data_IF_770843425671
#
_entry.id   IF_770843425671
#
_cell.length_a   1.000
_cell.length_b   1.000
_cell.length_c   1.000
_cell.angle_alpha   90.00
_cell.angle_beta   90.00
_cell.angle_gamma   90.00
#
_symmetry.space_group_name_H-M   'P 1'
#
loop_
_entity.id
_entity.type
_entity.pdbx_description
1 polymer ?
#
# COMPACT_ATOMS: atom_id res chain seq x y z
N UNK A 1 -11.15 -17.44 9.14
CA UNK A 1 -11.27 -17.16 8.60
C UNK A 1 -11.45 -17.19 8.23
N UNK A 2 -12.37 -17.24 8.00
CA UNK A 2 -12.28 -17.43 7.51
C UNK A 2 -12.43 -17.11 7.14
N UNK A 3 -12.27 -16.78 6.97
CA UNK A 3 -12.17 -16.60 6.15
C UNK A 3 -12.56 -16.76 6.27
N UNK A 4 -12.14 -16.56 7.10
CA UNK A 4 -12.02 -17.02 6.64
C UNK A 4 -11.85 -17.22 7.33
N UNK A 5 -11.94 -17.55 7.93
CA UNK A 5 -12.07 -17.24 8.34
C UNK A 5 -11.16 -17.74 8.41
N UNK A 6 -11.23 -17.73 8.83
CA UNK A 6 -10.36 -18.58 9.21
C UNK A 6 -10.49 -17.68 8.68
N UNK A 7 -9.50 -17.14 8.44
CA UNK A 7 -8.74 -17.46 8.03
C UNK A 7 -8.42 -18.11 8.55
N UNK A 8 -8.11 -18.74 8.41
CA UNK A 8 -8.44 -19.47 8.31
C UNK A 8 -7.81 -20.49 8.11
N UNK A 9 -7.61 -20.92 8.36
CA UNK A 9 -7.07 -21.85 7.96
C UNK A 9 -7.22 -22.07 7.60
N UNK A 10 -7.23 -22.37 7.28
CA UNK A 10 -7.05 -23.36 6.27
C UNK A 10 -6.56 -23.43 5.22
N UNK A 11 -6.21 -23.03 4.99
CA UNK A 11 -5.40 -22.66 3.89
C UNK A 11 -4.09 -22.35 4.14
N UNK A 12 -3.82 -23.61 4.57
CA UNK A 12 -2.56 -24.30 4.76
C UNK A 12 -1.45 -23.94 3.38
N UNK A 13 -0.56 -23.26 3.11
CA UNK A 13 -0.01 -23.02 1.83
C UNK A 13 -0.41 -22.21 0.89
N UNK A 14 -1.89 -21.64 1.59
CA UNK A 14 -2.55 -20.69 -0.15
C UNK A 14 -2.49 -19.36 0.93
N UNK A 15 -1.41 -18.65 0.02
CA UNK A 15 -1.38 -17.24 -0.03
C UNK A 15 -2.20 -16.29 -0.77
N UNK A 16 -2.61 -15.60 -0.15
CA UNK A 16 -4.06 -14.65 -0.93
C UNK A 16 -3.48 -13.22 -0.73
N UNK A 17 -3.05 -11.93 -1.69
CA UNK A 17 -2.60 -11.14 -1.71
C UNK A 17 -3.18 -10.19 -2.22
N UNK A 18 -3.83 -9.65 -1.67
CA UNK A 18 -4.90 -8.44 -2.23
C UNK A 18 -3.93 -6.96 -2.81
N UNK A 19 -4.46 -6.67 -3.96
CA UNK A 19 -4.01 -5.25 -4.34
C UNK A 19 -4.87 -4.04 -4.52
N UNK A 20 -4.98 -3.22 -3.84
CA UNK A 20 -6.04 -2.37 -3.72
C UNK A 20 -5.13 -0.78 -4.38
N UNK A 21 -5.89 -0.15 -5.09
CA UNK A 21 -5.73 1.01 -5.99
C UNK A 21 -6.33 2.33 -5.23
N UNK A 22 -5.93 3.42 -4.98
CA UNK A 22 -6.02 4.42 -4.65
C UNK A 22 -5.54 5.75 -5.39
N UNK A 23 -6.20 6.90 -5.60
CA UNK A 23 -6.15 8.05 -6.00
C UNK A 23 -6.53 9.14 -5.18
N UNK A 24 -5.68 9.80 -4.24
CA UNK A 24 -5.84 10.48 -3.20
C UNK A 24 -5.44 11.69 -3.95
N UNK A 25 -6.53 12.63 -3.22
CA UNK A 25 -6.20 13.95 -4.14
C UNK A 25 -5.55 15.02 -2.37
N UNK A 26 -5.92 14.62 -1.05
CA UNK A 26 -5.46 15.20 -0.32
C UNK A 26 -5.15 14.64 0.82
N UNK A 27 -4.63 15.16 2.05
CA UNK A 27 -4.04 13.72 3.53
C UNK A 27 -5.03 12.96 3.60
N UNK A 28 -6.49 13.14 3.69
CA UNK A 28 -7.58 12.55 3.77
C UNK A 28 -7.82 11.08 3.69
N UNK A 29 -6.84 10.45 2.77
CA UNK A 29 -6.79 9.19 2.61
C UNK A 29 -5.80 8.56 2.91
N UNK A 30 -5.10 9.14 3.94
CA UNK A 30 -3.87 8.60 4.16
C UNK A 30 -4.27 7.46 5.01
N UNK A 31 -4.77 7.57 5.74
CA UNK A 31 -4.88 6.83 7.01
C UNK A 31 -5.38 5.66 6.82
N UNK A 32 -6.37 5.45 5.72
CA UNK A 32 -7.21 4.49 5.04
C UNK A 32 -6.04 3.54 3.97
N UNK A 33 -4.98 4.18 3.51
CA UNK A 33 -4.17 3.63 2.59
C UNK A 33 -3.20 2.98 3.80
N UNK A 34 -2.93 3.50 5.01
CA UNK A 34 -2.00 2.88 5.52
C UNK A 34 -2.57 1.46 6.46
N UNK A 35 -3.87 1.65 6.97
CA UNK A 35 -4.48 0.48 7.00
C UNK A 35 -4.76 -0.59 6.19
N UNK A 36 -4.77 -0.29 4.91
CA UNK A 36 -4.40 -1.67 3.91
C UNK A 36 -3.23 -2.33 4.26
N UNK A 37 -2.68 -1.23 4.01
CA UNK A 37 -0.78 -1.99 4.10
C UNK A 37 -0.41 -2.66 5.43
N UNK A 38 -1.46 -2.18 6.46
CA UNK A 38 -1.03 -2.57 7.48
C UNK A 38 -1.76 -3.73 7.52
N UNK A 39 -2.88 -3.69 6.76
CA UNK A 39 -3.42 -5.25 6.63
C UNK A 39 -3.19 -6.52 5.85
N UNK A 40 -1.60 -5.83 5.24
CA UNK A 40 -0.82 -7.09 4.35
C UNK A 40 -1.48 -6.82 2.79
N UNK A 41 -2.12 -5.89 2.58
CA UNK A 41 -2.97 -5.53 1.11
C UNK A 41 -1.66 -4.84 0.00
N UNK A 42 -1.11 -5.21 -0.40
CA UNK A 42 0.05 -3.88 -1.81
C UNK A 42 -1.30 -3.10 -2.16
N UNK A 43 -0.55 -1.90 -2.44
CA UNK A 43 -1.40 -0.58 -2.96
C UNK A 43 -0.71 -0.30 -4.05
N UNK A 44 -1.65 0.04 -5.05
CA UNK A 44 -1.06 0.83 -6.15
C UNK A 44 -1.32 2.45 -5.99
N UNK A 45 -0.66 3.49 -6.05
CA UNK A 45 -0.96 4.63 -5.52
C UNK A 45 -1.15 5.51 -6.83
N UNK A 46 -2.36 6.51 -7.12
CA UNK A 46 -1.97 7.49 -8.01
C UNK A 46 -1.93 8.62 -7.45
N UNK A 47 -1.25 9.74 -7.77
CA UNK A 47 -1.39 11.03 -7.33
C UNK A 47 -1.70 11.93 -8.38
N UNK A 48 -1.53 11.56 -9.12
CA UNK A 48 -1.92 12.59 -10.45
C UNK A 48 -3.16 13.48 -9.96
N UNK A 49 -3.72 13.28 -9.07
CA UNK A 49 -5.02 14.27 -8.58
C UNK A 49 -4.76 14.90 -7.25
N UNK A 50 -3.35 14.57 -6.85
CA UNK A 50 -3.41 15.41 -5.96
C UNK A 50 -2.74 16.24 -6.45
N UNK A 51 -3.31 17.49 -5.26
CA UNK A 51 -2.89 19.13 -6.62
C UNK A 51 -1.88 19.91 -4.73
N UNK A 52 -0.86 20.65 -5.89
CA UNK A 52 -0.26 21.69 -4.95
C UNK A 52 0.43 20.58 -4.41
N UNK A 53 0.99 20.56 -2.81
CA UNK A 53 2.55 20.26 -2.12
C UNK A 53 1.21 19.09 -1.73
N UNK A 54 0.15 18.76 -1.91
CA UNK A 54 -0.39 17.12 -1.57
C UNK A 54 0.38 16.11 -2.08
N UNK A 55 0.99 16.07 -3.26
CA UNK A 55 1.67 15.18 -3.26
C UNK A 55 2.78 14.36 -3.07
N UNK A 56 3.61 15.67 -2.69
CA UNK A 56 4.87 15.66 -1.43
C UNK A 56 4.54 15.37 -0.26
N UNK A 57 3.60 15.74 0.33
CA UNK A 57 3.16 15.82 1.92
C UNK A 57 2.70 14.15 1.54
N UNK A 58 2.17 13.48 0.88
CA UNK A 58 1.24 12.50 0.84
C UNK A 58 2.48 11.17 1.06
N UNK A 59 3.55 11.41 -0.38
CA UNK A 59 4.79 10.55 -0.30
C UNK A 59 5.42 10.59 0.71
N UNK A 60 5.85 11.74 1.67
CA UNK A 60 6.51 11.58 2.57
C UNK A 60 6.55 10.84 3.64
N UNK A 61 4.31 10.94 4.32
CA UNK A 61 3.96 10.42 4.85
C UNK A 61 4.57 9.28 5.31
N UNK A 62 3.61 8.45 3.45
CA UNK A 62 3.85 7.50 3.53
C UNK A 62 4.82 6.53 4.12
N UNK A 63 6.21 7.18 3.11
CA UNK A 63 6.98 6.71 3.40
C UNK A 63 7.85 6.40 4.36
N UNK A 64 7.80 7.22 5.16
CA UNK A 64 7.86 7.02 6.98
C UNK A 64 7.39 6.00 7.67
N UNK A 65 5.60 5.81 7.30
CA UNK A 65 5.17 4.68 8.20
C UNK A 65 5.26 3.61 7.35
N UNK A 66 5.69 3.08 6.06
CA UNK A 66 5.89 2.05 4.99
C UNK A 66 7.29 1.62 5.90
N UNK A 67 8.35 2.82 5.69
CA UNK A 67 9.47 2.07 6.29
C UNK A 67 9.49 1.65 7.51
N UNK A 68 8.84 2.26 8.56
CA UNK A 68 9.07 2.00 10.07
C UNK A 68 8.80 0.59 9.81
N UNK A 69 7.86 -0.05 9.20
CA UNK A 69 6.87 -1.54 9.37
C UNK A 69 8.15 -2.62 8.54
N UNK A 70 9.22 -1.93 7.61
CA UNK A 70 9.75 -2.58 6.80
C UNK A 70 8.82 -2.83 5.54
N UNK A 71 8.22 -2.15 5.20
CA UNK A 71 7.39 -2.57 3.81
C UNK A 71 8.47 -2.18 2.93
N UNK A 72 7.69 -1.64 1.87
CA UNK A 72 8.54 -1.27 0.64
C UNK A 72 7.55 -0.40 -0.24
N UNK A 73 7.75 0.97 -0.66
CA UNK A 73 7.29 1.81 -1.43
C UNK A 73 8.63 2.38 -2.42
N UNK A 74 7.96 2.03 -3.94
CA UNK A 74 8.71 2.48 -5.13
C UNK A 74 7.70 3.00 -6.01
N UNK A 75 8.17 4.25 -6.61
CA UNK A 75 8.24 5.38 -7.60
C UNK A 75 8.22 4.25 -8.93
N UNK A 76 7.09 3.71 -9.91
CA UNK A 76 6.79 3.17 -10.32
C UNK A 76 6.62 4.30 -11.84
N UNK A 77 6.59 5.22 -11.82
CA UNK A 77 6.19 6.57 -12.80
C UNK A 77 6.20 7.47 -12.07
N UNK A 78 5.83 8.21 -13.22
CA UNK A 78 5.51 9.89 -12.75
C UNK A 78 4.02 9.89 -11.93
N UNK A 79 3.91 10.09 -10.71
CA UNK A 79 2.77 9.81 -9.95
C UNK A 79 2.67 8.91 -9.85
N UNK A 80 2.90 7.39 -10.05
CA UNK A 80 2.41 6.26 -9.66
C UNK A 80 3.25 5.83 -8.15
N UNK A 81 2.89 4.93 -7.85
CA UNK A 81 3.74 4.30 -6.50
C UNK A 81 3.00 3.26 -6.31
N UNK A 82 3.99 1.68 -5.85
CA UNK A 82 3.36 0.42 -5.56
C UNK A 82 3.88 0.69 -4.33
N UNK A 83 3.50 -0.19 -3.24
CA UNK A 83 3.83 -0.03 -1.77
C UNK A 83 3.21 -1.54 -1.69
N UNK A 84 4.29 -2.17 -0.55
CA UNK A 84 3.42 -3.60 -0.05
C UNK A 84 4.19 -4.27 1.19
N UNK A 85 4.11 -5.00 1.39
CA UNK A 85 4.27 -5.42 2.68
C UNK A 85 5.60 -6.08 2.86
N UNK A 86 6.57 -6.13 4.00
CA UNK A 86 7.86 -6.88 4.08
C UNK A 86 7.82 -7.98 2.99
N UNK A 87 6.95 -8.68 3.04
CA UNK A 87 7.07 -9.99 2.52
C UNK A 87 6.46 -10.18 0.70
N UNK A 88 6.17 -9.28 0.99
CA UNK A 88 5.70 -8.98 -0.66
C UNK A 88 7.02 -8.12 -1.31
N UNK A 89 7.65 -8.27 -2.07
CA UNK A 89 8.90 -7.48 -2.84
C UNK A 89 7.96 -7.12 -4.25
N UNK A 90 9.13 -5.69 -4.49
CA UNK A 90 8.21 -5.35 -5.62
C UNK A 90 9.84 -5.49 -6.26
N UNK A 91 9.74 -5.63 -7.42
CA UNK A 91 10.64 -5.65 -8.43
C UNK A 91 10.78 -4.70 -9.65
N UNK A 92 11.86 -3.51 -10.10
CA UNK A 92 11.62 -2.95 -10.99
C UNK A 92 12.40 -3.80 -12.35
N UNK A 93 12.68 -3.81 -13.41
CA UNK A 93 12.83 -4.23 -14.41
C UNK A 93 13.51 -3.31 -15.48
#
# INVERSE_FOLDING_TARGET
>A
AGLFGNRMEENEGNFLLNIVTYKPRTMDDVQEICERFLDGDAVILSLEQAEGKNEERIVDFLSGAIYSQNGNILKISEHIYAISPEDVGIFER
#
